data_IF_671820763776
#
_entry.id   IF_671820763776
#
_cell.length_a   1.000
_cell.length_b   1.000
_cell.length_c   1.000
_cell.angle_alpha   90.00
_cell.angle_beta   90.00
_cell.angle_gamma   90.00
#
_symmetry.space_group_name_H-M   'P 1'
#
loop_
_entity.id
_entity.type
_entity.pdbx_description
1 polymer ?
#
# COMPACT_ATOMS: atom_id res chain seq x y z
N UNK A 1 4.76 22.20 30.76
CA UNK A 1 4.25 21.58 32.19
C UNK A 1 4.77 19.76 31.52
N UNK A 2 5.36 19.21 32.38
CA UNK A 2 5.38 17.50 32.11
C UNK A 2 3.93 17.30 31.80
N UNK A 3 2.95 17.28 32.77
CA UNK A 3 1.60 16.91 32.40
C UNK A 3 1.05 17.31 31.32
N UNK A 4 1.32 18.28 30.25
CA UNK A 4 0.74 18.69 29.16
C UNK A 4 1.88 18.21 27.97
N UNK A 5 2.64 17.68 28.41
CA UNK A 5 3.34 16.65 27.06
C UNK A 5 2.76 15.16 27.80
N UNK A 6 2.66 14.88 28.96
CA UNK A 6 1.82 13.04 28.48
C UNK A 6 0.29 13.37 28.19
N UNK A 7 -0.38 14.31 28.31
CA UNK A 7 -1.23 14.78 27.47
C UNK A 7 -1.46 14.86 26.17
N UNK A 8 -0.73 15.52 25.89
CA UNK A 8 -0.46 15.40 23.94
C UNK A 8 0.28 14.38 23.91
N UNK A 9 0.77 13.44 24.42
CA UNK A 9 1.60 12.12 23.56
C UNK A 9 0.21 11.10 24.21
N UNK A 10 -0.44 11.18 25.00
CA UNK A 10 -1.97 10.13 25.27
C UNK A 10 -2.63 10.15 24.43
N UNK A 11 -2.90 11.69 23.54
CA UNK A 11 -3.51 11.77 22.44
C UNK A 11 -3.11 12.11 21.09
N UNK A 12 -1.72 11.74 20.62
CA UNK A 12 -1.23 11.87 19.70
C UNK A 12 -1.61 10.72 18.88
N UNK A 13 -2.29 10.55 17.80
CA UNK A 13 -2.58 9.59 16.89
C UNK A 13 -1.67 9.02 15.94
N UNK A 14 -0.46 9.50 15.79
CA UNK A 14 0.49 9.47 15.35
C UNK A 14 0.29 10.42 13.90
N UNK A 15 1.73 10.30 12.88
CA UNK A 15 1.40 10.89 11.40
C UNK A 15 0.40 10.04 11.12
N UNK A 16 -0.47 10.67 9.90
CA UNK A 16 -0.76 10.59 8.83
C UNK A 16 -0.22 9.55 8.12
N UNK A 17 -0.87 8.28 7.60
CA UNK A 17 -0.40 7.62 6.10
C UNK A 17 1.00 6.81 7.14
N UNK A 18 1.10 6.60 7.99
CA UNK A 18 2.36 5.68 8.34
C UNK A 18 1.27 4.84 9.23
N UNK A 19 1.24 3.52 8.54
CA UNK A 19 0.84 2.06 8.85
C UNK A 19 -0.42 2.68 9.29
N UNK A 20 -1.66 3.47 8.82
CA UNK A 20 -2.91 3.86 9.38
C UNK A 20 -3.93 2.84 8.89
N UNK A 21 -4.87 2.73 9.77
CA UNK A 21 -5.64 1.67 9.79
C UNK A 21 -7.04 2.52 9.24
N UNK A 22 -7.18 1.99 7.96
CA UNK A 22 -8.94 2.50 7.27
C UNK A 22 -9.92 1.54 7.09
N UNK A 23 -9.48 0.07 7.76
CA UNK A 23 -10.64 -0.78 8.21
C UNK A 23 -9.75 -1.66 9.16
N UNK A 24 -10.54 -2.28 9.96
CA UNK A 24 -10.11 -3.62 11.03
C UNK A 24 -10.82 -4.25 11.14
N UNK A 25 -11.44 -5.38 11.11
CA UNK A 25 -12.45 -6.13 11.16
C UNK A 25 -11.60 -7.68 11.74
N UNK A 26 -12.47 -8.49 12.07
CA UNK A 26 -12.06 -9.99 11.71
C UNK A 26 -11.74 -10.38 10.77
N UNK A 27 -12.47 -9.84 9.39
CA UNK A 27 -12.54 -10.42 8.22
C UNK A 27 -11.56 -9.91 7.57
N UNK A 28 -11.14 -8.38 7.23
CA UNK A 28 -10.25 -7.93 6.41
C UNK A 28 -9.73 -6.78 7.49
N UNK A 29 -8.19 -6.51 7.39
CA UNK A 29 -7.84 -5.38 7.61
C UNK A 29 -7.23 -4.66 6.56
N UNK A 30 -7.33 -3.39 6.38
CA UNK A 30 -7.19 -1.93 5.41
C UNK A 30 -6.22 -0.95 5.91
N UNK A 31 -4.87 -0.86 5.34
CA UNK A 31 -3.86 -0.07 6.08
C UNK A 31 -3.62 1.11 4.93
N UNK A 32 -3.36 2.45 5.08
CA UNK A 32 -2.45 2.85 3.97
C UNK A 32 -0.77 3.38 4.71
N UNK A 33 0.00 3.05 3.79
CA UNK A 33 1.34 3.82 4.57
C UNK A 33 2.11 4.50 3.03
N UNK A 34 2.77 5.64 3.53
CA UNK A 34 3.44 6.35 2.85
C UNK A 34 4.42 6.15 2.62
N UNK A 35 5.03 4.92 2.89
CA UNK A 35 6.05 4.02 2.03
C UNK A 35 6.13 4.06 0.45
N UNK A 36 7.30 4.45 0.65
CA UNK A 36 7.70 4.54 -0.86
C UNK A 36 9.16 5.12 -1.40
N UNK A 37 9.83 4.09 -0.91
CA UNK A 37 11.44 3.94 -0.57
C UNK A 37 11.86 2.43 -0.86
N UNK A 38 12.29 1.46 -1.27
CA UNK A 38 12.15 0.05 -1.13
C UNK A 38 12.43 -0.58 0.23
N UNK A 39 13.43 -0.04 0.94
CA UNK A 39 13.96 -0.09 2.34
C UNK A 39 12.61 0.14 3.45
N UNK A 40 11.62 1.43 3.08
CA UNK A 40 10.51 1.53 3.64
C UNK A 40 9.21 0.03 3.54
N UNK A 41 9.25 0.33 2.19
CA UNK A 41 8.21 -0.73 1.61
C UNK A 41 8.30 -2.22 2.39
N UNK A 42 9.78 -2.70 2.28
CA UNK A 42 10.11 -3.75 2.64
C UNK A 42 9.97 -3.77 4.43
N UNK A 43 10.26 -2.52 5.00
CA UNK A 43 9.59 -2.88 6.43
C UNK A 43 8.25 -2.71 6.57
N UNK A 44 7.47 -2.00 5.52
CA UNK A 44 5.99 -1.96 6.19
C UNK A 44 5.49 -3.51 5.35
N UNK A 45 5.72 -4.06 4.17
CA UNK A 45 5.39 -5.48 4.44
C UNK A 45 5.91 -6.54 5.54
N UNK A 46 6.67 -6.14 5.81
CA UNK A 46 7.41 -7.69 6.92
C UNK A 46 6.36 -7.34 8.05
N UNK A 47 5.98 -6.06 8.30
CA UNK A 47 5.48 -5.46 9.70
C UNK A 47 4.09 -6.35 9.25
N UNK A 48 3.54 -6.14 8.24
CA UNK A 48 2.25 -6.63 7.73
C UNK A 48 2.31 -8.22 8.27
N UNK A 49 2.75 -8.76 7.36
CA UNK A 49 3.44 -10.25 7.52
C UNK A 49 3.50 -10.48 9.04
N UNK A 50 3.71 -10.39 10.08
CA UNK A 50 4.14 -10.42 11.29
C UNK A 50 2.77 -10.51 12.42
N UNK A 51 1.36 -9.35 11.48
CA UNK A 51 0.23 -9.71 12.06
C UNK A 51 -0.28 -11.02 11.93
N UNK A 52 0.41 -11.58 11.23
CA UNK A 52 0.15 -13.33 11.45
C UNK A 52 -1.17 -13.63 10.76
N UNK A 53 -1.84 -12.70 9.89
CA UNK A 53 -3.05 -12.80 8.55
C UNK A 53 -3.08 -14.00 7.74
N UNK A 54 -3.67 -14.31 6.94
CA UNK A 54 -3.72 -15.07 5.77
C UNK A 54 -2.83 -14.68 4.62
N UNK A 55 -3.17 -13.85 4.24
CA UNK A 55 -2.09 -12.93 3.03
C UNK A 55 -2.28 -11.42 3.17
N UNK A 56 -0.95 -11.03 2.88
CA UNK A 56 -0.67 -9.69 2.29
C UNK A 56 -1.03 -9.38 0.75
N UNK A 57 -1.55 -8.55 0.79
CA UNK A 57 -2.39 -7.92 -0.60
C UNK A 57 -1.19 -6.67 -0.70
N UNK A 58 -0.56 -6.06 -1.60
CA UNK A 58 0.16 -4.69 -1.53
C UNK A 58 -0.27 -4.11 -2.99
N UNK A 59 -1.15 -3.11 -2.76
CA UNK A 59 -1.20 -2.24 -3.95
C UNK A 59 -0.33 -0.86 -3.64
N UNK A 60 0.78 -0.91 -4.99
CA UNK A 60 2.17 0.23 -4.77
C UNK A 60 1.96 1.46 -5.75
N UNK A 61 2.22 2.44 -5.48
CA UNK A 61 2.34 3.64 -6.45
C UNK A 61 3.44 4.11 -6.86
N UNK A 62 4.20 3.68 -7.54
CA UNK A 62 5.73 4.18 -7.91
C UNK A 62 5.57 6.24 -7.58
N UNK A 63 6.34 6.87 -6.85
CA UNK A 63 6.47 7.73 -6.82
C UNK A 63 7.64 8.03 -7.33
N UNK A 64 8.11 9.35 -8.45
CA UNK A 64 8.71 9.92 -9.33
C UNK A 64 9.20 8.98 -10.28
N UNK A 65 9.38 9.68 -11.73
CA UNK A 65 10.03 8.94 -12.80
C UNK A 65 11.75 8.59 -12.33
N UNK A 66 12.02 9.92 -11.65
CA UNK A 66 13.81 9.56 -10.81
C UNK A 66 14.55 8.34 -9.81
N UNK A 67 13.31 8.55 -9.55
CA UNK A 67 13.53 7.20 -8.26
C UNK A 67 12.83 6.20 -8.89
N UNK A 68 12.16 5.80 -9.52
CA UNK A 68 11.66 4.66 -9.93
C UNK A 68 12.87 4.24 -10.76
N UNK A 69 13.53 5.02 -11.65
CA UNK A 69 14.75 4.81 -12.68
C UNK A 69 16.09 4.67 -11.49
N UNK A 70 15.93 5.52 -10.39
CA UNK A 70 16.99 4.92 -9.72
C UNK A 70 17.67 3.93 -9.28
N UNK A 71 16.14 3.13 -8.25
CA UNK A 71 16.25 2.34 -7.60
C UNK A 71 15.29 1.36 -8.27
N UNK A 72 15.49 0.85 -9.12
CA UNK A 72 14.62 -0.05 -9.85
C UNK A 72 15.15 -1.35 -9.54
N UNK A 73 15.81 -1.68 -9.40
CA UNK A 73 16.75 -2.88 -8.31
C UNK A 73 16.60 -3.16 -7.45
N UNK A 74 16.59 -2.55 -6.30
CA UNK A 74 16.07 -2.46 -4.86
C UNK A 74 14.54 -2.68 -5.04
N UNK A 75 14.05 -2.32 -5.40
CA UNK A 75 12.37 -2.24 -5.88
C UNK A 75 12.13 -3.48 -6.79
N UNK A 76 12.43 -4.12 -7.20
CA UNK A 76 12.38 -6.10 -7.32
C UNK A 76 12.31 -6.73 -6.27
N UNK A 77 13.15 -6.39 -4.98
CA UNK A 77 13.58 -7.50 -4.22
C UNK A 77 12.33 -6.77 -2.84
N UNK A 78 11.84 -5.00 -3.08
CA UNK A 78 11.33 -4.96 -1.74
C UNK A 78 9.75 -5.68 -1.31
N UNK A 79 9.14 -6.50 -2.32
CA UNK A 79 7.66 -6.71 -2.47
C UNK A 79 7.97 -8.63 -2.05
N UNK A 80 9.15 -8.91 -1.31
CA UNK A 80 8.99 -10.37 -1.00
C UNK A 80 7.80 -10.67 0.10
N UNK A 81 7.78 -9.57 1.05
CA UNK A 81 6.79 -10.37 2.06
C UNK A 81 5.10 -9.90 1.59
N UNK A 82 4.87 -9.62 0.34
CA UNK A 82 3.45 -9.69 -0.09
C UNK A 82 2.84 -10.88 -0.96
N UNK A 83 1.97 -11.26 -0.58
CA UNK A 83 1.18 -12.68 -1.56
C UNK A 83 0.85 -12.18 -2.73
N UNK A 84 0.29 -10.86 -2.95
CA UNK A 84 -0.47 -10.24 -4.23
C UNK A 84 0.04 -9.23 -4.13
N UNK A 85 0.67 -8.45 -5.68
CA UNK A 85 0.34 -7.58 -5.49
C UNK A 85 -0.21 -6.43 -6.88
N UNK A 86 -0.65 -5.75 -6.53
CA UNK A 86 -1.05 -4.31 -7.39
C UNK A 86 -0.14 -3.05 -7.67
N UNK A 87 0.18 -3.00 -9.26
CA UNK A 87 0.97 -1.34 -9.25
C UNK A 87 0.44 -0.49 -9.99
N UNK A 88 0.48 0.60 -9.90
CA UNK A 88 -0.24 1.91 -10.39
C UNK A 88 0.61 2.33 -11.55
N UNK A 89 0.21 3.21 -12.38
CA UNK A 89 0.98 4.03 -13.26
C UNK A 89 1.76 5.03 -12.06
N UNK A 90 3.10 5.33 -12.30
CA UNK A 90 3.70 6.34 -11.57
C UNK A 90 3.19 8.01 -11.35
N UNK A 91 3.63 8.23 -10.00
CA UNK A 91 3.19 9.36 -9.48
C UNK A 91 4.46 10.87 -10.16
N UNK A 92 3.75 10.93 -11.29
CA UNK A 92 4.98 12.23 -11.67
C UNK A 92 5.18 13.10 -10.69
N UNK A 93 4.86 13.88 -9.57
CA UNK A 93 4.89 14.59 -8.71
C UNK A 93 5.66 15.82 -9.10
N UNK A 94 5.38 16.37 -10.41
CA UNK A 94 6.15 17.63 -11.35
C UNK A 94 7.05 17.13 -12.21
N UNK A 95 7.56 15.98 -11.84
CA UNK A 95 8.69 15.50 -13.02
C UNK A 95 8.22 15.08 -14.63
N UNK A 96 8.57 15.90 -15.16
CA UNK A 96 8.53 15.00 -16.61
C UNK A 96 8.82 13.35 -16.96
N UNK A 97 7.99 12.80 -17.21
CA UNK A 97 8.44 11.61 -17.85
C UNK A 97 9.84 11.28 -18.81
N UNK A 98 10.74 10.07 -18.10
CA UNK A 98 11.69 9.84 -18.70
C UNK A 98 11.82 8.65 -19.47
N UNK A 99 12.04 8.62 -20.73
CA UNK A 99 12.01 8.08 -21.53
C UNK A 99 12.76 6.02 -21.35
N UNK A 100 11.53 5.21 -21.37
CA UNK A 100 11.53 3.92 -21.22
C UNK A 100 11.57 3.88 -19.43
N UNK A 101 11.26 4.96 -18.92
CA UNK A 101 10.91 4.39 -17.48
C UNK A 101 8.92 4.63 -17.24
N UNK A 102 8.14 3.72 -17.33
CA UNK A 102 6.99 3.83 -17.08
C UNK A 102 6.23 3.08 -15.33
N UNK A 103 5.18 3.11 -15.56
CA UNK A 103 4.57 2.04 -14.19
C UNK A 103 4.57 0.96 -14.54
N UNK A 104 5.12 0.25 -15.82
CA UNK A 104 5.30 -1.53 -16.00
C UNK A 104 6.76 -1.51 -15.88
N UNK A 105 7.73 -0.56 -15.28
CA UNK A 105 9.04 -1.14 -15.04
C UNK A 105 8.78 -1.86 -13.99
N UNK A 106 8.30 -1.78 -12.65
CA UNK A 106 8.33 -1.80 -11.20
C UNK A 106 8.32 -3.23 -11.41
N UNK A 107 7.04 -3.92 -11.65
CA UNK A 107 5.80 -5.17 -12.08
C UNK A 107 6.98 -6.26 -12.83
N UNK A 108 7.19 -5.50 -13.86
CA UNK A 108 7.87 -6.40 -14.82
C UNK A 108 9.61 -6.79 -14.24
N UNK A 109 9.76 -6.13 -13.39
CA UNK A 109 10.95 -6.76 -12.35
C UNK A 109 10.73 -7.14 -11.07
N UNK A 110 9.73 -7.02 -10.83
CA UNK A 110 9.17 -8.13 -9.68
C UNK A 110 8.93 -9.31 -10.08
N UNK A 111 8.24 -9.31 -11.11
CA UNK A 111 7.77 -10.53 -11.97
C UNK A 111 8.86 -11.52 -11.90
N UNK A 112 10.24 -10.94 -13.20
CA UNK A 112 11.27 -11.74 -13.43
C UNK A 112 11.94 -12.30 -12.07
N UNK A 113 11.72 -11.75 -11.10
CA UNK A 113 12.51 -11.56 -9.69
C UNK A 113 11.81 -13.05 -9.00
N UNK A 114 10.59 -12.96 -9.03
CA UNK A 114 9.28 -13.38 -8.34
C UNK A 114 8.35 -14.27 -8.65
N UNK A 115 8.48 -15.22 -10.06
CA UNK A 115 7.86 -15.86 -11.26
C UNK A 115 6.35 -15.87 -10.96
N UNK A 116 6.32 -16.80 -9.66
CA UNK A 116 5.03 -17.40 -9.01
C UNK A 116 3.98 -16.29 -8.55
N UNK A 117 4.32 -14.94 -8.21
CA UNK A 117 3.43 -14.27 -7.32
C UNK A 117 2.84 -13.79 -8.53
N UNK A 118 1.41 -13.45 -8.06
CA UNK A 118 0.86 -12.62 -8.38
C UNK A 118 1.15 -11.35 -8.62
N UNK A 119 0.92 -11.08 -9.99
CA UNK A 119 0.69 -9.68 -10.25
C UNK A 119 -0.23 -8.47 -10.94
N UNK A 120 -0.13 -7.69 -10.70
CA UNK A 120 -1.26 -7.19 -11.35
C UNK A 120 -1.15 -5.44 -11.27
N UNK A 121 -1.30 -5.12 -13.31
CA UNK A 121 -1.03 -3.89 -13.30
C UNK A 121 -2.43 -2.86 -13.78
N UNK A 122 -2.69 -2.16 -12.85
CA UNK A 122 -4.17 -1.28 -12.85
C UNK A 122 -3.46 0.01 -13.16
N UNK A 123 -3.64 0.77 -14.31
CA UNK A 123 -2.88 2.31 -14.56
C UNK A 123 -3.55 3.58 -13.69
N UNK A 124 -4.64 3.22 -13.66
CA UNK A 124 -5.27 4.39 -12.93
C UNK A 124 -5.63 3.89 -11.38
N UNK A 125 -5.55 4.80 -10.42
CA UNK A 125 -5.60 4.65 -9.08
C UNK A 125 -7.05 4.45 -8.94
N UNK A 126 -8.08 5.18 -9.32
CA UNK A 126 -9.18 5.24 -9.04
C UNK A 126 -10.00 4.06 -9.77
N UNK A 127 -9.59 3.13 -10.48
CA UNK A 127 -10.21 1.63 -10.76
C UNK A 127 -9.37 0.59 -10.31
N UNK A 128 -8.34 0.75 -8.97
CA UNK A 128 -8.10 -0.37 -7.58
C UNK A 128 -9.00 -0.62 -7.28
N UNK A 129 -10.07 0.03 -6.84
CA UNK A 129 -11.13 -0.37 -5.57
C UNK A 129 -11.62 -1.68 -6.12
N UNK A 130 -12.17 -1.72 -7.36
CA UNK A 130 -12.67 -2.56 -7.96
C UNK A 130 -11.80 -3.56 -7.83
N UNK A 131 -10.73 -3.55 -8.19
CA UNK A 131 -9.92 -4.79 -8.81
C UNK A 131 -9.25 -5.72 -7.51
N UNK A 132 -9.06 -4.79 -6.33
CA UNK A 132 -8.60 -5.30 -5.11
C UNK A 132 -9.84 -5.73 -4.64
N UNK A 133 -11.26 -5.27 -4.83
CA UNK A 133 -12.38 -6.20 -3.87
C UNK A 133 -13.06 -7.48 -4.46
N UNK A 134 -12.36 -7.50 -5.99
CA UNK A 134 -12.35 -9.04 -6.77
C UNK A 134 -11.36 -9.91 -6.04
N UNK A 135 -10.77 -9.57 -5.62
CA UNK A 135 -9.31 -10.24 -5.02
C UNK A 135 -9.69 -10.52 -3.37
N UNK A 136 -9.44 -9.68 -2.57
CA UNK A 136 -10.05 -9.75 -1.39
C UNK A 136 -10.70 -11.24 -0.47
N UNK A 137 -10.10 -11.72 0.00
CA UNK A 137 -10.88 -12.90 1.32
C UNK A 137 -10.51 -12.85 2.81
N UNK A 138 -11.40 -13.10 3.05
CA UNK A 138 -11.54 -13.24 4.69
C UNK A 138 -9.97 -13.32 5.17
N UNK A 139 -9.43 -12.74 6.27
CA UNK A 139 -8.46 -12.72 6.79
C UNK A 139 -6.99 -12.47 5.92
N UNK A 140 -7.50 -11.56 5.26
CA UNK A 140 -6.19 -10.39 4.63
C UNK A 140 -5.97 -9.73 4.90
N UNK A 141 -4.57 -9.09 4.77
CA UNK A 141 -4.30 -7.46 4.56
C UNK A 141 -4.17 -7.33 3.95
N UNK A 142 -4.66 -5.66 3.36
CA UNK A 142 -4.48 -4.79 2.26
C UNK A 142 -3.79 -4.02 2.34
N UNK A 143 -2.75 -3.71 2.03
CA UNK A 143 -1.76 -2.41 2.56
C UNK A 143 -1.89 -1.32 0.91
N UNK A 144 -2.48 -0.02 0.90
CA UNK A 144 -2.04 0.62 -0.41
C UNK A 144 -1.09 1.64 0.36
N UNK A 145 0.53 1.69 -0.72
CA UNK A 145 1.43 2.31 -0.32
C UNK A 145 1.82 3.32 -1.50
N UNK A 146 2.43 4.21 -0.65
CA UNK A 146 3.05 5.29 -1.90
C UNK A 146 2.36 6.59 -1.23
N UNK A 147 3.26 7.13 -1.64
CA UNK A 147 3.64 9.09 -1.33
C UNK A 147 2.82 10.01 -2.23
N UNK A 148 2.04 9.15 -3.14
CA UNK A 148 1.21 9.86 -4.22
C UNK A 148 -0.34 9.82 -3.70
N UNK A 149 -1.31 9.91 -4.69
CA UNK A 149 -2.53 9.92 -4.67
C UNK A 149 -3.33 8.29 -3.76
N UNK A 150 -2.00 7.39 -3.91
CA UNK A 150 -2.70 5.53 -3.70
C UNK A 150 -3.43 5.58 -2.67
N UNK A 151 -3.61 6.43 -1.64
CA UNK A 151 -4.22 6.64 -0.62
C UNK A 151 -6.15 6.54 -0.72
N UNK A 152 -6.52 7.40 -1.82
CA UNK A 152 -7.63 7.46 -2.22
C UNK A 152 -8.34 6.08 -2.60
N UNK A 153 -7.72 5.05 -3.15
CA UNK A 153 -7.85 4.05 -3.47
C UNK A 153 -8.40 3.04 -2.26
N UNK A 154 -7.13 3.19 -1.28
CA UNK A 154 -7.74 2.48 0.17
C UNK A 154 -9.12 3.52 0.88
N UNK A 155 -9.14 4.54 0.96
CA UNK A 155 -10.47 5.12 1.14
C UNK A 155 -11.58 4.59 0.57
N UNK A 156 -11.79 4.50 -0.64
CA UNK A 156 -12.32 4.87 -1.46
C UNK A 156 -13.01 2.49 -1.23
N UNK A 157 -12.65 1.88 -1.36
CA UNK A 157 -12.30 0.46 -0.75
C UNK A 157 -13.13 0.46 0.61
N UNK A 158 -12.33 1.20 1.65
CA UNK A 158 -13.34 1.17 2.93
C UNK A 158 -14.45 1.37 2.83
N UNK A 159 -14.75 2.54 2.49
CA UNK A 159 -16.12 3.20 2.68
C UNK A 159 -17.25 1.90 0.93
N UNK A 160 -16.75 0.99 0.37
CA UNK A 160 -16.95 0.31 -0.55
C UNK A 160 -17.62 -1.27 0.54
N UNK A 161 -16.65 -1.31 1.31
CA UNK A 161 -16.71 -2.43 1.90
C UNK A 161 -17.32 -2.74 3.40
N UNK A 162 -17.82 -0.80 3.80
CA UNK A 162 -18.60 -0.49 4.59
C UNK A 162 -20.29 -0.49 4.45
N UNK A 163 -20.27 -0.39 3.04
CA UNK A 163 -21.68 -0.19 2.34
C UNK A 163 -21.89 -1.85 2.04
N UNK A 164 -21.40 -2.54 2.25
CA UNK A 164 -21.69 -4.22 1.76
C UNK A 164 -21.82 -4.89 3.38
N UNK A 165 -21.85 -4.21 4.43
CA UNK A 165 -21.75 -4.52 6.11
C UNK A 165 -20.66 -5.01 6.59
N UNK A 166 -19.68 -4.68 6.40
CA UNK A 166 -18.40 -4.88 6.76
C UNK A 166 -17.94 -3.59 7.64
N UNK A 167 -18.25 -3.69 9.10
CA UNK A 167 -18.03 -2.52 9.82
C UNK A 167 -16.59 -2.60 10.66
N UNK A 168 -15.83 -1.68 10.40
CA UNK A 168 -15.08 -1.10 11.27
C UNK A 168 -15.01 -1.49 12.93
N UNK A 169 -14.25 -2.37 12.88
CA UNK A 169 -14.47 -2.44 14.75
C UNK A 169 -13.45 -1.57 15.57
N UNK A 170 -12.66 -0.95 15.36
CA UNK A 170 -11.64 0.21 15.56
C UNK A 170 -12.98 2.03 16.02
N UNK A 171 -12.97 1.66 17.16
CA UNK A 171 -12.96 2.71 18.39
C UNK A 171 -11.78 3.35 18.33
N UNK A 172 -11.82 4.53 17.91
CA UNK A 172 -10.33 5.28 18.59
C UNK A 172 -10.49 5.38 19.95
#
# INVERSE_FOLDING_TARGET
>A
KPEDLKKGMATFAGPRRRFDFHLKTDQVVLIDDYAHHPTEIAATLKAAKEMGRHRVICAFQPHRYSRTKLLREEFSEAFIDADVLFFTDIYAAGESPIQGIDGTLIPNLVKRRFPDKPINYVKNVEDLPKELYKVIKPDDILITMGAGNIYMAGEMLANLMKGKGLSSDYKK
#
